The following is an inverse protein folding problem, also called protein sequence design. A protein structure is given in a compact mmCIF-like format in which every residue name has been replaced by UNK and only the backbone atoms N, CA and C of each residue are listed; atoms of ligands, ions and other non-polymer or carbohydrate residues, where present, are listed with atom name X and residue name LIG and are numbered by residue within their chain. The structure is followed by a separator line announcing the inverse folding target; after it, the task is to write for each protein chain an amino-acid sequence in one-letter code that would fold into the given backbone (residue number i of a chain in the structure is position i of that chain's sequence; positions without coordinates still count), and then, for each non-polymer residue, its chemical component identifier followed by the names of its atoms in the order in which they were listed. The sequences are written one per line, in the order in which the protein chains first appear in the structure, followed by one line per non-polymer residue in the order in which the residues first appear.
data_IF_855331901889
#
_entry.id   IF_855331901889
#
_cell.length_a   1.000
_cell.length_b   1.000
_cell.length_c   1.000
_cell.angle_alpha   90.00
_cell.angle_beta   90.00
_cell.angle_gamma   90.00
#
_symmetry.space_group_name_H-M   'P 1'
#
loop_
_entity.id
_entity.type
_entity.pdbx_description
1 polymer ?
#
# COMPACT_ATOMS: atom_id res chain seq x y z
N UNK A 1 16.54 7.62 -10.50
CA UNK A 1 15.62 7.86 -9.99
C UNK A 1 15.21 6.68 -9.29
N UNK A 2 15.32 6.64 -7.63
CA UNK A 2 14.53 5.60 -7.18
C UNK A 2 13.08 5.62 -7.03
N UNK A 3 12.42 4.94 -7.45
CA UNK A 3 10.78 4.75 -7.65
C UNK A 3 10.22 4.65 -5.63
N UNK A 4 9.48 5.86 -5.38
CA UNK A 4 9.20 5.52 -4.13
C UNK A 4 8.05 4.52 -3.17
N UNK A 5 7.75 3.74 -4.30
CA UNK A 5 6.41 2.31 -4.36
C UNK A 5 7.98 1.27 -3.79
N UNK A 6 8.82 1.30 -5.15
CA UNK A 6 9.99 0.35 -4.86
C UNK A 6 11.16 0.69 -3.38
N UNK A 7 11.03 2.00 -3.03
CA UNK A 7 11.78 2.14 -1.69
C UNK A 7 10.91 1.57 -0.28
N UNK A 8 9.87 2.02 -0.36
CA UNK A 8 8.49 1.65 0.24
C UNK A 8 8.80 -0.11 0.63
N UNK A 9 8.22 -0.58 -0.78
CA UNK A 9 8.37 -2.01 -0.88
C UNK A 9 9.60 -2.90 -0.36
N UNK A 10 11.29 -2.44 -0.59
CA UNK A 10 12.27 -3.03 -0.14
C UNK A 10 12.64 -2.74 1.20
N UNK A 11 11.82 -1.77 2.17
CA UNK A 11 11.99 -1.07 3.27
C UNK A 11 11.09 -2.44 4.24
N UNK A 12 9.78 -2.39 3.59
CA UNK A 12 8.96 -3.52 4.00
C UNK A 12 9.87 -4.85 4.04
N UNK A 13 10.21 -5.07 3.27
CA UNK A 13 10.43 -6.57 2.69
C UNK A 13 11.83 -7.01 3.87
N UNK A 14 12.32 -5.75 3.98
CA UNK A 14 13.87 -5.95 5.45
C UNK A 14 13.36 -5.69 6.58
N UNK A 15 12.18 -5.14 6.96
CA UNK A 15 11.29 -5.25 8.19
C UNK A 15 11.51 -5.98 8.79
N UNK A 16 10.37 -7.27 7.64
CA UNK A 16 9.49 -8.23 8.19
C UNK A 16 10.09 -9.30 8.13
N UNK A 17 12.06 -9.49 6.84
CA UNK A 17 12.85 -10.49 7.44
C UNK A 17 13.55 -10.65 8.67
N UNK A 18 13.77 -9.10 8.86
CA UNK A 18 14.10 -9.04 10.69
C UNK A 18 13.14 -9.13 11.57
N UNK A 19 11.42 -9.55 11.37
CA UNK A 19 10.67 -10.05 12.01
C UNK A 19 10.80 -11.37 12.27
N UNK A 20 11.20 -12.23 11.58
CA UNK A 20 11.22 -13.31 11.34
C UNK A 20 12.71 -13.48 12.08
N UNK A 21 13.51 -13.21 11.54
CA UNK A 21 14.85 -13.67 12.15
C UNK A 21 14.84 -13.21 13.32
N UNK A 22 14.62 -11.71 14.24
CA UNK A 22 14.90 -11.18 15.53
C UNK A 22 13.69 -11.64 16.30
N UNK A 23 12.45 -11.62 16.14
CA UNK A 23 10.80 -11.67 17.01
C UNK A 23 10.60 -13.00 16.87
N UNK A 24 10.88 -13.69 15.78
CA UNK A 24 10.17 -15.34 15.22
C UNK A 24 11.40 -15.66 16.01
N UNK A 25 12.56 -15.76 15.69
CA UNK A 25 13.35 -16.69 15.93
C UNK A 25 13.62 -17.81 14.17
N UNK A 26 13.06 -17.55 13.52
CA UNK A 26 12.63 -18.18 12.43
C UNK A 26 13.20 -17.45 10.97
N UNK A 27 13.43 -18.54 10.11
CA UNK A 27 14.38 -18.18 8.58
C UNK A 27 12.67 -17.80 7.86
N UNK A 28 13.43 -16.95 7.18
CA UNK A 28 12.09 -15.81 5.81
C UNK A 28 12.08 -17.20 5.08
N UNK A 29 10.66 -17.42 4.54
CA UNK A 29 10.46 -18.33 3.50
C UNK A 29 9.96 -17.23 2.60
N UNK A 30 10.67 -17.58 1.28
CA UNK A 30 10.13 -16.58 0.28
C UNK A 30 8.37 -16.91 -0.42
N UNK A 31 8.17 -17.90 0.01
CA UNK A 31 6.33 -17.81 0.27
C UNK A 31 5.78 -17.07 1.02
N UNK A 32 6.48 -16.67 2.30
CA UNK A 32 5.81 -15.75 2.89
C UNK A 32 6.12 -14.09 2.60
N UNK A 33 7.38 -13.86 1.46
CA UNK A 33 7.16 -12.56 0.98
C UNK A 33 6.09 -12.59 -0.21
N UNK A 34 5.35 -13.51 -0.74
CA UNK A 34 4.42 -13.49 -1.42
C UNK A 34 3.51 -13.12 -0.66
N UNK A 35 2.87 -13.72 0.30
CA UNK A 35 1.78 -13.40 1.01
C UNK A 35 1.89 -12.16 1.49
N UNK A 36 2.95 -11.37 2.25
CA UNK A 36 3.41 -10.26 2.20
C UNK A 36 2.63 -9.39 1.28
N UNK A 37 3.41 -9.47 0.12
CA UNK A 37 2.82 -8.75 -1.37
C UNK A 37 0.94 -8.38 -1.45
N UNK A 38 0.94 -9.43 -1.15
CA UNK A 38 -0.89 -9.71 -1.23
C UNK A 38 -1.43 -9.36 -0.23
N UNK A 39 -0.67 -9.09 1.34
CA UNK A 39 -1.56 -7.97 1.90
C UNK A 39 -1.54 -6.48 1.86
N UNK A 40 -0.39 -6.01 1.24
CA UNK A 40 -0.14 -4.42 0.53
C UNK A 40 -1.57 -4.40 -0.10
N UNK A 41 -1.98 -5.29 -1.22
CA UNK A 41 -2.79 -5.19 -1.95
C UNK A 41 -4.12 -5.32 -1.61
N UNK A 42 -4.75 -5.78 -0.81
CA UNK A 42 -5.43 -6.18 0.27
C UNK A 42 -6.10 -5.06 0.91
N UNK A 43 -4.30 -3.95 1.49
CA UNK A 43 -5.00 -2.91 2.58
C UNK A 43 -4.85 -2.13 1.89
N UNK A 44 -4.71 -1.84 0.44
CA UNK A 44 -4.68 -0.96 -0.52
C UNK A 44 -6.12 -0.76 -0.93
N UNK A 45 -6.66 -2.53 -1.17
CA UNK A 45 -7.90 -2.11 -1.76
C UNK A 45 -8.76 -1.48 -0.48
N UNK A 46 -8.53 -2.02 0.32
CA UNK A 46 -9.17 -1.92 1.95
C UNK A 46 -9.86 -0.08 1.91
N UNK A 47 -8.53 0.62 1.63
CA UNK A 47 -8.09 1.87 1.94
C UNK A 47 -9.18 2.59 0.59
N UNK A 48 -9.46 2.09 -0.82
CA UNK A 48 -10.36 2.61 -1.78
C UNK A 48 -11.97 2.43 -1.40
N UNK A 49 -12.34 0.83 -0.53
CA UNK A 49 -13.83 0.91 -0.28
C UNK A 49 -14.13 1.38 0.77
N UNK A 50 -13.35 2.09 2.09
CA UNK A 50 -13.38 2.70 2.87
C UNK A 50 -13.69 4.14 2.21
N UNK A 51 -13.02 4.52 1.30
CA UNK A 51 -13.13 5.49 0.60
C UNK A 51 -14.69 5.81 -0.12
N UNK A 52 -14.90 5.07 -0.72
CA UNK A 52 -16.34 4.91 -1.14
C UNK A 52 -17.35 4.78 -0.30
N UNK A 53 -17.25 3.94 0.79
CA UNK A 53 -18.32 3.73 1.62
C UNK A 53 -18.51 5.53 2.24
N UNK A 54 -17.82 6.26 2.54
CA UNK A 54 -17.78 7.43 3.00
C UNK A 54 -18.06 8.78 2.17
N UNK A 55 -18.00 8.30 0.75
CA UNK A 55 -18.04 9.10 -0.78
C UNK A 55 -19.76 8.95 -0.84
N UNK A 56 -20.52 7.93 -0.45
CA UNK A 56 -21.64 7.02 -1.04
C UNK A 56 -22.47 7.60 0.96
N UNK A 57 -22.07 7.72 1.32
CA UNK A 57 -22.76 8.73 2.76
C UNK A 57 -22.59 10.06 2.94
N UNK A 58 -21.63 10.53 2.34
CA UNK A 58 -21.76 12.04 2.17
C UNK A 58 -22.38 12.57 1.46
N UNK A 59 -22.51 12.03 -0.08
CA UNK A 59 -22.96 12.62 -0.97
C UNK A 59 -24.35 11.78 -1.49
N UNK A 60 -25.11 10.77 -0.71
CA UNK A 60 -25.84 9.93 -0.64
C UNK A 60 -27.19 10.70 0.49
N UNK A 61 -26.53 10.79 1.40
CA UNK A 61 -27.47 12.01 2.18
C UNK A 61 -27.76 13.52 1.44
N UNK A 62 -27.03 13.78 0.26
CA UNK A 62 -27.24 15.54 0.01
C UNK A 62 -27.84 15.71 -1.86
N UNK A 63 -27.72 14.49 -2.29
CA UNK A 63 -28.10 15.07 -3.65
C UNK A 63 -29.11 13.93 -4.63
N UNK A 64 -29.98 14.50 -4.96
CA UNK A 64 -31.25 14.59 -5.65
C UNK A 64 -30.48 13.31 -6.52
N UNK A 65 -31.78 12.23 -6.63
CA UNK A 65 -31.20 10.78 -6.83
C UNK A 65 -30.44 10.37 -8.10
N UNK A 66 -30.81 11.05 -9.07
CA UNK A 66 -29.72 11.09 -10.50
C UNK A 66 -28.43 11.52 -10.35
N UNK A 67 -28.09 13.12 -9.94
CA UNK A 67 -27.00 13.40 -9.36
C UNK A 67 -25.93 12.91 -8.49
N UNK A 68 -26.82 11.71 -7.75
CA UNK A 68 -25.98 11.29 -6.80
C UNK A 68 -25.71 10.07 -7.62
N UNK A 69 -26.25 9.50 -8.31
CA UNK A 69 -25.89 8.30 -9.00
C UNK A 69 -25.04 8.33 -9.76
N UNK A 70 -24.48 8.94 -10.55
CA UNK A 70 -23.06 9.99 -11.63
C UNK A 70 -22.37 9.72 -11.35
N UNK A 71 -22.30 10.07 -9.59
CA UNK A 71 -21.26 10.26 -8.82
C UNK A 71 -20.98 9.28 -8.29
N UNK A 72 -21.81 8.84 -8.05
CA UNK A 72 -21.39 7.47 -7.14
C UNK A 72 -20.94 6.56 -8.25
N UNK A 73 -21.10 6.44 -9.61
CA UNK A 73 -20.67 5.39 -10.70
C UNK A 73 -19.20 5.96 -11.29
N UNK A 74 -19.14 7.73 -11.17
CA UNK A 74 -17.87 8.11 -11.14
C UNK A 74 -16.18 7.43 -10.35
N UNK A 75 -17.17 7.41 -8.91
CA UNK A 75 -16.63 7.36 -7.96
C UNK A 75 -15.94 5.76 -7.74
N UNK A 76 -17.16 5.12 -8.35
CA UNK A 76 -16.51 3.51 -8.56
C UNK A 76 -16.10 2.76 -9.35
N UNK A 77 -15.77 3.74 -10.60
CA UNK A 77 -15.42 3.45 -11.94
C UNK A 77 -13.50 4.02 -11.39
N UNK A 78 -13.78 4.88 -11.18
CA UNK A 78 -12.51 5.96 -10.71
C UNK A 78 -11.51 4.72 -9.32
N UNK A 79 -12.25 4.20 -8.55
CA UNK A 79 -11.74 3.38 -7.67
C UNK A 79 -11.11 2.14 -8.26
N UNK A 80 -11.91 1.53 -8.89
CA UNK A 80 -11.36 0.49 -9.64
C UNK A 80 -9.71 0.78 -10.72
N UNK A 81 -10.28 1.98 -10.64
CA UNK A 81 -8.99 2.64 -12.22
C UNK A 81 -8.15 2.62 -10.79
N UNK A 82 -8.09 3.37 -9.89
CA UNK A 82 -7.03 3.78 -8.82
C UNK A 82 -6.65 2.43 -8.67
N UNK A 83 -7.39 1.35 -7.84
CA UNK A 83 -7.05 -0.14 -7.44
C UNK A 83 -6.51 -1.04 -8.69
N UNK A 84 -6.54 -0.72 -9.20
CA UNK A 84 -5.79 -1.71 -10.81
C UNK A 84 -4.60 -0.53 -11.29
N UNK A 85 -4.16 0.65 -11.45
CA UNK A 85 -3.52 1.49 -11.53
C UNK A 85 -2.02 1.19 -9.85
N UNK A 86 -2.68 0.93 -8.67
CA UNK A 86 -1.79 0.71 -7.64
C UNK A 86 -1.55 -0.37 -7.74
N UNK A 87 -1.91 -1.56 -7.99
CA UNK A 87 -2.46 -3.26 -8.20
C UNK A 87 -1.35 -3.23 -9.21
N UNK A 88 -1.25 -2.42 -10.81
CA UNK A 88 -0.29 -2.92 -11.71
C UNK A 88 1.16 -2.27 -11.07
N UNK A 89 1.07 -1.48 -10.59
CA UNK A 89 2.46 -0.51 -10.17
C UNK A 89 3.19 -1.45 -9.16
N UNK A 90 2.99 -1.45 -8.10
CA UNK A 90 3.07 -2.57 -6.89
C UNK A 90 2.86 -3.81 -7.26
N UNK A 91 2.29 -4.72 -8.13
CA UNK A 91 2.23 -5.85 -8.49
C UNK A 91 3.66 -6.33 -9.80
N UNK A 92 3.49 -5.77 -11.06
CA UNK A 92 3.77 -6.00 -12.26
C UNK A 92 5.27 -5.95 -12.08
N UNK A 93 6.25 -5.31 -11.42
CA UNK A 93 7.95 -5.20 -10.77
C UNK A 93 7.89 -6.67 -10.48
N UNK A 94 6.97 -6.89 -9.41
CA UNK A 94 7.46 -8.05 -8.10
C UNK A 94 6.57 -9.08 -8.38
N UNK A 95 5.39 -9.80 -9.11
CA UNK A 95 5.46 -10.91 -9.93
C UNK A 95 6.70 -11.88 -10.32
N UNK A 96 7.64 -11.46 -10.25
CA UNK A 96 9.06 -11.61 -11.01
C UNK A 96 9.61 -12.42 -9.36
N UNK A 97 9.37 -13.91 -9.46
CA UNK A 97 10.24 -14.44 -8.26
C UNK A 97 11.59 -14.03 -8.09
N UNK A 98 12.17 -13.11 -8.91
CA UNK A 98 13.64 -12.83 -9.00
C UNK A 98 14.09 -11.51 -7.91
N UNK A 99 12.72 -10.91 -8.15
CA UNK A 99 12.81 -9.89 -6.79
C UNK A 99 12.78 -9.96 -5.51
N UNK A 100 11.86 -10.83 -4.85
CA UNK A 100 11.96 -11.34 -3.51
C UNK A 100 13.26 -12.01 -3.34
N UNK A 101 13.55 -12.85 -3.98
CA UNK A 101 14.93 -13.46 -4.25
C UNK A 101 16.46 -12.92 -3.83
N UNK A 102 15.97 -11.78 -4.65
CA UNK A 102 17.17 -10.82 -4.93
C UNK A 102 17.51 -9.96 -3.34
N UNK A 103 16.10 -9.48 -2.88
CA UNK A 103 16.24 -8.87 -1.50
C UNK A 103 16.50 -9.66 -0.45
N UNK A 104 16.07 -10.96 -0.16
CA UNK A 104 16.64 -11.71 0.40
C UNK A 104 17.63 -12.25 0.48
N UNK A 105 18.63 -12.66 -0.98
CA UNK A 105 20.14 -12.11 -0.53
C UNK A 105 20.60 -11.02 -0.50
N UNK A 106 20.48 -10.33 -0.79
CA UNK A 106 20.91 -8.71 -0.32
C UNK A 106 20.63 -8.41 1.36
N UNK A 107 19.62 -8.74 1.88
CA UNK A 107 19.64 -8.44 3.54
C UNK A 107 20.87 -9.72 4.19
N UNK A 108 20.79 -11.20 3.91
CA UNK A 108 21.39 -12.23 4.08
C UNK A 108 22.73 -11.91 3.71
N UNK A 109 23.46 -10.99 3.06
CA UNK A 109 24.83 -10.61 2.91
C UNK A 109 24.84 -9.20 3.85
N UNK A 110 24.04 -9.15 4.70
CA UNK A 110 24.49 -7.75 5.38
C UNK A 110 24.83 -8.17 6.86
N UNK A 111 25.78 -7.39 7.53
CA UNK A 111 26.19 -7.77 8.96
C UNK A 111 24.71 -7.66 9.72
N UNK A 112 25.48 -8.39 10.90
CA UNK A 112 24.35 -8.58 12.11
C UNK A 112 23.25 -7.10 12.85
N UNK A 113 24.66 -6.55 12.99
CA UNK A 113 24.39 -4.99 13.35
C UNK A 113 22.92 -3.76 12.35
N UNK A 114 23.98 -4.12 11.27
CA UNK A 114 23.04 -3.69 9.93
C UNK A 114 21.34 -3.84 9.63
N UNK A 115 21.40 -5.66 9.63
CA UNK A 115 19.99 -6.15 10.03
C UNK A 115 18.84 -5.80 11.42
N UNK A 116 19.90 -5.68 12.41
CA UNK A 116 19.09 -5.18 13.93
C UNK A 116 18.55 -3.85 13.70
N UNK A 117 19.53 -2.52 12.65
CA UNK A 117 19.03 -1.51 12.41
C UNK A 117 17.81 -1.22 11.71
N UNK A 118 17.91 -2.05 10.89
CA UNK A 118 16.63 -2.31 9.95
C UNK A 118 15.56 -2.39 10.45
N UNK A 119 15.48 -3.40 11.69
CA UNK A 119 14.29 -3.82 12.50
C UNK A 119 13.83 -3.03 13.86
N UNK A 120 15.24 -1.96 13.63
CA UNK A 120 14.84 -1.19 14.61
C UNK A 120 13.48 -0.50 14.92
N UNK A 121 13.04 0.33 16.00
CA UNK A 121 11.62 0.89 16.35
C UNK A 121 11.53 1.96 15.08
N UNK A 122 12.24 2.76 15.20
CA UNK A 122 12.35 3.95 14.43
C UNK A 122 11.85 3.71 12.71
N UNK A 123 12.82 2.38 12.12
CA UNK A 123 12.43 1.88 10.80
C UNK A 123 10.62 1.26 10.77
N UNK A 124 10.30 0.72 11.78
CA UNK A 124 9.51 0.38 11.69
C UNK A 124 8.24 1.06 12.14
N UNK A 125 8.09 2.47 12.39
CA UNK A 125 7.12 3.37 12.65
C UNK A 125 7.50 3.88 11.50
N UNK A 126 8.44 4.64 11.50
CA UNK A 126 8.93 5.27 9.91
C UNK A 126 7.91 4.35 8.49
N UNK A 127 8.06 3.34 8.44
CA UNK A 127 7.54 2.76 7.63
C UNK A 127 6.08 2.32 7.51
N UNK A 128 5.09 2.35 8.72
CA UNK A 128 4.16 2.35 8.62
C UNK A 128 3.42 4.09 8.31
N UNK A 129 4.02 5.12 8.99
CA UNK A 129 3.68 6.70 8.23
C UNK A 129 4.45 6.55 6.89
N UNK A 130 4.57 5.91 6.31
CA UNK A 130 5.16 6.25 4.54
C UNK A 130 4.06 5.55 3.97
N UNK A 131 3.93 3.90 4.57
CA UNK A 131 2.43 3.71 3.68
C UNK A 131 1.15 4.17 4.30
N UNK A 132 1.40 4.85 5.59
CA UNK A 132 -0.35 5.27 5.97
C UNK A 132 -0.22 6.79 4.99
N UNK A 133 0.75 7.60 5.20
CA UNK A 133 0.98 9.00 4.37
C UNK A 133 0.88 8.54 2.45
N UNK A 134 1.35 7.71 2.24
CA UNK A 134 1.06 7.08 0.87
C UNK A 134 -0.15 6.49 0.60
N UNK A 135 -1.16 6.32 1.10
CA UNK A 135 -1.74 5.89 0.76
C UNK A 135 -3.45 6.40 1.08
N UNK A 136 -3.03 6.59 2.44
CA UNK A 136 -4.02 7.80 3.37
C UNK A 136 -3.90 9.64 2.39
N UNK A 137 -2.67 9.30 2.58
CA UNK A 137 -2.79 10.91 1.98
C UNK A 137 -3.22 11.29 0.47
N UNK A 138 -2.78 10.05 -0.38
CA UNK A 138 -3.23 9.82 -1.16
C UNK A 138 -4.92 9.97 -2.11
N UNK A 139 -5.72 9.26 -0.77
CA UNK A 139 -7.08 9.29 -0.03
C UNK A 139 -7.69 10.65 0.09
N UNK A 140 -6.75 11.36 0.43
CA UNK A 140 -7.47 12.94 1.27
C UNK A 140 -7.47 13.60 -0.36
N UNK A 141 -6.09 13.77 -0.77
CA UNK A 141 -6.29 14.43 -2.24
C UNK A 141 -6.78 13.61 -3.22
N UNK A 142 -7.28 12.43 -3.20
CA UNK A 142 -8.57 11.98 -4.54
C UNK A 142 -10.19 12.40 -3.52
N UNK A 143 -10.43 12.92 -2.74
CA UNK A 143 -11.70 12.86 -2.42
C UNK A 143 -11.40 14.58 -2.26
N UNK A 144 -10.52 15.53 -2.54
CA UNK A 144 -10.10 16.59 -2.43
C UNK A 144 -10.93 17.33 -3.93
N UNK A 145 -10.14 16.41 -4.83
CA UNK A 145 -10.41 15.97 -6.47
C UNK A 145 -11.38 16.34 -7.03
N UNK A 146 -12.33 15.12 -6.15
CA UNK A 146 -13.63 14.93 -6.23
C UNK A 146 -14.37 15.58 -5.83
N UNK A 147 -14.32 16.80 -5.00
CA UNK A 147 -14.44 17.80 -4.49
C UNK A 147 -14.84 19.04 -4.86
N UNK A 148 -13.35 19.13 -5.49
CA UNK A 148 -13.37 19.98 -6.98
C UNK A 148 -14.13 20.20 -7.97
N UNK A 149 -13.99 18.62 -8.60
CA UNK A 149 -14.61 18.31 -9.63
C UNK A 149 -16.21 18.61 -9.75
N UNK A 150 -16.89 18.68 -8.19
CA UNK A 150 -18.18 18.81 -8.32
C UNK A 150 -18.74 19.30 -7.14
N UNK A 151 -18.31 20.98 -7.77
CA UNK A 151 -18.40 21.67 -6.62
C UNK A 151 -20.09 22.27 -6.49
N UNK A 152 -20.63 22.21 -5.23
CA UNK A 152 -22.20 22.13 -4.87
C UNK A 152 -22.63 23.62 -6.28
#
# INVERSE_FOLDING_TARGET
MINPITYILRKWAFVRMGVYEFQYKSEFKISDGYNMFTYIIVLAMLSVEIGAIFAYGYFGGRLHLHRGASFAFSYVALSILVNYLIVSVVLFPYRKRHYIERLYRRYSTLPLVEREKLFSLKNRVSLVLYIGLFFWGGLVLFVNLIMWLYPK
#
